data_IF_470686176629
#
_entry.id   IF_470686176629
#
_cell.length_a   1.000
_cell.length_b   1.000
_cell.length_c   1.000
_cell.angle_alpha   90.00
_cell.angle_beta   90.00
_cell.angle_gamma   90.00
#
_symmetry.space_group_name_H-M   'P 1'
#
loop_
_entity.id
_entity.type
_entity.pdbx_description
1 polymer ?
#
# COMPACT_ATOMS: atom_id res chain seq x y z
N UNK A 1 -17.71 24.82 7.29
CA UNK A 1 -19.13 23.85 7.09
C UNK A 1 -19.48 23.75 6.24
N UNK A 2 -19.90 23.16 4.98
CA UNK A 2 -20.45 23.00 4.13
C UNK A 2 -21.97 22.81 4.15
N UNK A 3 -23.17 23.09 3.66
CA UNK A 3 -24.43 23.20 3.54
C UNK A 3 -24.70 21.80 4.50
N UNK A 4 -24.04 20.76 3.42
CA UNK A 4 -24.88 19.45 4.08
C UNK A 4 -24.06 18.96 5.67
N UNK A 5 -22.96 19.62 5.41
CA UNK A 5 -22.13 19.36 7.19
C UNK A 5 -23.36 20.21 8.29
N UNK A 6 -23.70 21.36 7.48
CA UNK A 6 -24.66 22.18 8.66
C UNK A 6 -25.72 22.15 8.82
N UNK A 7 -26.59 21.33 8.18
CA UNK A 7 -27.88 20.55 7.88
C UNK A 7 -27.74 19.61 8.85
N UNK A 8 -26.92 18.48 8.68
CA UNK A 8 -26.49 17.55 9.51
C UNK A 8 -26.48 18.35 11.57
N UNK A 9 -25.84 19.04 11.59
CA UNK A 9 -25.26 19.56 12.61
C UNK A 9 -26.64 20.43 13.13
N UNK A 10 -27.98 20.73 12.46
CA UNK A 10 -28.70 21.33 13.01
C UNK A 10 -29.59 20.62 13.26
N UNK A 11 -30.04 19.23 13.19
CA UNK A 11 -30.41 17.75 12.75
C UNK A 11 -30.27 17.07 14.17
N UNK A 12 -28.86 17.08 14.79
CA UNK A 12 -28.41 17.48 15.95
C UNK A 12 -27.42 15.95 15.50
N UNK A 13 -27.18 15.57 14.44
CA UNK A 13 -26.71 14.42 13.62
C UNK A 13 -25.11 14.50 13.48
N UNK A 14 -24.45 13.78 13.26
CA UNK A 14 -22.67 13.66 13.10
C UNK A 14 -22.96 13.54 11.63
N UNK A 15 -22.34 15.14 11.10
CA UNK A 15 -22.04 14.71 9.99
C UNK A 15 -21.17 13.29 8.70
N UNK A 16 -22.07 12.67 7.67
CA UNK A 16 -21.50 11.43 6.76
C UNK A 16 -19.82 11.69 7.02
N UNK A 17 -19.28 12.47 6.58
CA UNK A 17 -17.52 12.57 6.20
C UNK A 17 -16.85 13.08 7.95
N UNK A 18 -17.62 13.29 8.80
CA UNK A 18 -16.89 13.76 9.80
C UNK A 18 -16.23 12.53 10.80
N UNK A 19 -14.86 13.41 11.13
CA UNK A 19 -14.15 12.21 11.31
C UNK A 19 -14.27 11.45 13.05
N UNK A 20 -15.42 12.04 13.36
CA UNK A 20 -16.06 11.49 14.40
C UNK A 20 -16.91 10.28 13.69
N UNK A 21 -17.28 10.19 13.17
CA UNK A 21 -18.13 9.29 12.21
C UNK A 21 -17.03 8.10 12.22
N UNK A 22 -16.49 7.36 13.30
CA UNK A 22 -15.73 6.56 13.34
C UNK A 22 -14.79 6.54 11.73
N UNK A 23 -14.44 7.32 11.20
CA UNK A 23 -13.42 7.37 10.40
C UNK A 23 -12.04 8.13 10.46
N UNK A 24 -11.72 8.57 11.92
CA UNK A 24 -10.45 8.56 12.58
C UNK A 24 -9.92 7.69 12.64
N UNK A 25 -8.71 7.05 12.16
CA UNK A 25 -7.97 5.86 12.56
C UNK A 25 -7.10 6.06 13.70
N UNK A 26 -7.37 7.25 14.39
CA UNK A 26 -6.02 7.56 14.88
C UNK A 26 -4.51 7.82 14.54
N UNK A 27 -3.72 8.25 15.03
CA UNK A 27 -2.30 8.65 14.76
C UNK A 27 -1.44 7.61 14.01
N UNK A 28 -1.26 7.63 12.48
CA UNK A 28 -0.56 6.39 11.96
C UNK A 28 1.45 6.12 12.94
N UNK A 29 1.60 4.96 13.11
CA UNK A 29 2.78 4.86 14.11
C UNK A 29 4.07 5.40 12.96
N UNK A 30 4.83 5.56 13.24
CA UNK A 30 6.33 5.86 12.85
C UNK A 30 6.40 4.88 11.60
N UNK A 31 6.32 3.47 12.09
CA UNK A 31 6.91 2.24 11.72
C UNK A 31 5.96 1.96 10.49
N UNK A 32 4.91 2.29 10.33
CA UNK A 32 3.71 2.16 9.87
C UNK A 32 3.87 3.36 8.30
N UNK A 33 3.65 4.68 8.97
CA UNK A 33 3.96 6.21 8.06
C UNK A 33 5.45 6.17 6.59
N UNK A 34 6.31 5.10 7.68
CA UNK A 34 7.43 5.47 6.39
C UNK A 34 7.20 4.58 5.49
N UNK A 35 6.35 3.37 4.92
CA UNK A 35 6.46 2.51 3.94
C UNK A 35 6.13 2.69 3.33
N UNK A 36 6.78 2.37 2.29
CA UNK A 36 5.95 1.99 0.62
C UNK A 36 4.94 1.27 0.26
N UNK A 37 4.52 1.81 -1.39
CA UNK A 37 3.96 1.03 -1.09
C UNK A 37 3.88 -0.44 -1.53
N UNK A 38 4.83 -1.08 -1.82
CA UNK A 38 5.73 -2.18 -2.24
C UNK A 38 5.81 -2.63 -1.08
N UNK A 39 6.39 -1.98 0.33
CA UNK A 39 6.78 -2.45 1.68
C UNK A 39 5.11 -3.18 2.49
N UNK A 40 4.14 -2.12 2.41
CA UNK A 40 2.93 -1.95 2.41
C UNK A 40 2.23 -3.52 2.16
N UNK A 41 2.53 -3.77 1.22
CA UNK A 41 2.29 -4.98 0.37
C UNK A 41 2.78 -6.24 0.78
N UNK A 42 3.91 -6.06 1.05
CA UNK A 42 4.86 -7.15 1.70
C UNK A 42 3.96 -7.86 3.35
N UNK A 43 3.58 -6.76 4.53
CA UNK A 43 3.46 -7.04 5.34
C UNK A 43 2.08 -6.97 5.52
N UNK A 44 1.13 -7.11 4.14
CA UNK A 44 -0.71 -7.32 4.41
C UNK A 44 -0.57 -8.65 4.46
N UNK A 45 -1.52 -8.73 5.39
CA UNK A 45 -2.17 -9.89 5.69
C UNK A 45 -3.68 -10.62 4.54
N UNK A 46 -3.83 -9.55 4.07
CA UNK A 46 -5.09 -9.45 2.98
C UNK A 46 -4.78 -9.04 1.67
N UNK A 47 -4.43 -9.04 0.55
CA UNK A 47 -4.74 -8.56 -0.50
C UNK A 47 -5.90 -8.42 -1.60
N UNK A 48 -6.32 -6.78 -1.68
CA UNK A 48 -7.23 -6.76 -3.07
C UNK A 48 -6.19 -7.40 -3.95
N UNK A 49 -7.40 -7.99 -5.21
CA UNK A 49 -6.84 -8.83 -6.36
C UNK A 49 -5.54 -8.28 -7.30
N UNK A 50 -5.68 -7.00 -7.21
CA UNK A 50 -4.94 -5.99 -8.10
C UNK A 50 -5.12 -4.53 -7.67
N UNK A 51 -3.77 -4.00 -7.44
CA UNK A 51 -3.26 -2.44 -7.93
C UNK A 51 -2.67 -1.91 -9.36
N UNK A 52 -3.88 -1.39 -9.91
CA UNK A 52 -3.26 -1.23 -11.36
C UNK A 52 -3.15 0.31 -10.71
N UNK A 53 -1.23 0.99 -11.38
CA UNK A 53 -1.05 2.16 -10.92
C UNK A 53 -0.61 2.71 -12.37
N UNK A 54 -2.02 3.64 -12.81
CA UNK A 54 -1.97 4.61 -14.11
C UNK A 54 -1.03 5.94 -13.79
N UNK A 55 0.13 5.90 -14.42
CA UNK A 55 0.90 7.10 -14.39
C UNK A 55 0.50 8.41 -15.52
N UNK A 56 0.20 9.28 -15.26
CA UNK A 56 -0.64 10.00 -16.23
C UNK A 56 0.77 11.54 -15.65
N UNK A 57 0.82 12.17 -17.19
CA UNK A 57 2.19 13.31 -16.92
C UNK A 57 1.15 14.28 -17.08
N UNK A 58 0.71 15.03 -16.50
CA UNK A 58 -0.53 16.10 -16.07
C UNK A 58 -0.57 17.14 -17.23
N UNK A 59 0.11 17.47 -17.87
CA UNK A 59 0.61 18.33 -19.11
C UNK A 59 1.14 17.56 -20.43
N UNK A 60 1.28 16.96 -20.34
CA UNK A 60 2.23 16.35 -21.53
C UNK A 60 3.56 16.13 -22.20
N UNK A 61 4.07 17.47 -21.27
CA UNK A 61 5.28 17.88 -21.15
C UNK A 61 6.22 17.57 -19.98
N UNK A 62 7.14 16.60 -20.04
CA UNK A 62 8.16 16.27 -18.80
C UNK A 62 8.97 17.87 -18.88
N UNK A 63 8.67 18.29 -17.98
CA UNK A 63 9.39 19.78 -17.67
C UNK A 63 9.69 19.78 -16.07
N UNK A 64 9.03 18.71 -15.22
CA UNK A 64 9.23 18.88 -13.63
C UNK A 64 9.56 17.36 -13.07
N UNK A 65 10.18 16.82 -12.28
CA UNK A 65 9.81 15.71 -11.80
C UNK A 65 8.77 16.41 -10.40
N UNK A 66 8.26 17.52 -9.93
CA UNK A 66 7.33 17.92 -9.10
C UNK A 66 5.81 17.87 -9.72
N UNK A 67 5.49 18.01 -10.89
CA UNK A 67 4.33 17.72 -11.75
C UNK A 67 3.89 16.22 -11.62
N UNK A 68 4.52 15.59 -11.76
CA UNK A 68 4.00 14.19 -12.12
C UNK A 68 2.81 14.51 -10.61
N UNK A 69 1.87 13.06 -11.13
CA UNK A 69 0.46 13.24 -10.15
C UNK A 69 1.33 12.89 -8.70
N UNK A 70 0.89 13.30 -7.67
CA UNK A 70 0.97 13.24 -6.22
C UNK A 70 0.39 12.24 -5.69
N UNK A 71 -0.61 11.39 -6.12
CA UNK A 71 -1.41 10.03 -5.86
C UNK A 71 -1.52 9.41 -6.97
N UNK A 72 -1.83 7.51 -6.24
CA UNK A 72 -2.63 6.91 -6.82
C UNK A 72 -4.03 6.98 -7.41
N UNK A 73 -3.81 7.31 -8.78
CA UNK A 73 -5.73 7.25 -9.05
C UNK A 73 -4.87 5.82 -10.06
N UNK A 74 -6.22 4.71 -9.05
CA UNK A 74 -6.71 3.53 -9.64
C UNK A 74 -7.74 3.21 -9.19
N UNK A 75 -8.70 2.13 -10.71
CA UNK A 75 -9.94 1.69 -10.27
C UNK A 75 -9.58 0.64 -9.44
N UNK A 76 -10.25 0.11 -8.37
CA UNK A 76 -10.09 -1.39 -7.52
C UNK A 76 -11.51 -1.50 -7.95
N UNK A 77 -10.94 -3.29 -8.32
CA UNK A 77 -12.37 -3.77 -8.97
C UNK A 77 -12.43 -4.96 -8.26
N UNK A 78 -13.17 -5.49 -7.86
CA UNK A 78 -13.11 -6.43 -7.23
C UNK A 78 -14.15 -7.70 -7.84
N UNK A 79 -13.53 -8.87 -8.57
CA UNK A 79 -14.03 -10.11 -9.14
C UNK A 79 -13.79 -11.31 -8.42
N UNK A 80 -14.97 -12.35 -8.96
CA UNK A 80 -15.08 -13.88 -8.35
C UNK A 80 -13.69 -14.40 -7.45
N UNK A 81 -13.68 -15.01 -6.26
CA UNK A 81 -12.25 -14.89 -6.08
C UNK A 81 -11.53 -16.22 -5.94
N UNK A 82 -10.42 -16.94 -6.26
CA UNK A 82 -9.43 -18.21 -6.07
C UNK A 82 -9.57 -18.03 -4.74
N UNK A 83 -10.50 -18.79 -3.75
CA UNK A 83 -10.57 -19.72 -2.82
C UNK A 83 -9.38 -20.25 -2.19
N UNK A 84 -8.51 -20.98 -2.64
CA UNK A 84 -7.54 -21.77 -2.49
C UNK A 84 -5.81 -20.63 -2.40
N UNK A 85 -6.33 -19.94 -2.96
CA UNK A 85 -4.84 -19.06 -3.15
C UNK A 85 -5.44 -18.14 -1.88
N UNK A 86 -6.24 -17.85 -1.79
CA UNK A 86 -6.26 -16.65 -0.35
C UNK A 86 -6.98 -17.94 0.69
N UNK A 87 -6.88 -19.09 1.18
CA UNK A 87 -6.40 -20.23 2.18
C UNK A 87 -5.64 -20.28 2.09
N UNK A 88 -4.55 -20.40 1.73
CA UNK A 88 -2.98 -20.38 1.84
C UNK A 88 -2.28 -19.19 2.23
N UNK A 89 -2.99 -18.02 1.50
CA UNK A 89 -2.36 -16.71 2.09
C UNK A 89 -2.83 -16.53 3.48
N UNK A 90 -4.49 -16.76 4.36
CA UNK A 90 -4.96 -16.92 5.48
C UNK A 90 -4.02 -17.92 6.15
N UNK A 91 -3.99 -19.25 5.78
CA UNK A 91 -2.50 -19.73 6.53
C UNK A 91 -1.50 -19.25 7.05
N UNK A 92 -1.15 -18.26 5.80
CA UNK A 92 0.45 -17.71 5.53
C UNK A 92 0.21 -17.08 7.15
N UNK A 93 0.16 -17.85 8.37
CA UNK A 93 1.24 -17.04 9.57
C UNK A 93 2.82 -16.21 9.39
N UNK A 94 3.52 -16.75 8.04
CA UNK A 94 4.84 -16.74 7.87
C UNK A 94 4.53 -15.61 6.91
N UNK A 95 5.27 -14.58 7.50
CA UNK A 95 5.54 -12.99 7.02
C UNK A 95 6.94 -12.84 6.66
N UNK A 96 7.31 -11.84 5.72
CA UNK A 96 6.52 -11.15 4.90
C UNK A 96 6.48 -11.84 3.59
N UNK A 97 5.53 -11.76 3.03
CA UNK A 97 4.81 -12.70 1.94
C UNK A 97 5.81 -12.80 0.72
N UNK A 98 5.64 -13.58 0.00
CA UNK A 98 7.08 -13.78 -1.52
C UNK A 98 7.03 -12.75 -2.08
N UNK A 99 8.34 -11.67 -2.55
CA UNK A 99 8.19 -11.06 -3.38
C UNK A 99 7.60 -11.42 -5.23
N UNK A 100 7.56 -12.69 -5.27
CA UNK A 100 6.83 -13.34 -6.40
C UNK A 100 5.47 -12.97 -6.23
N UNK A 101 4.36 -12.98 -5.04
CA UNK A 101 3.26 -12.26 -5.05
C UNK A 101 2.80 -11.34 -5.55
N UNK A 102 4.28 -9.96 -4.89
CA UNK A 102 4.28 -8.39 -5.38
C UNK A 102 3.26 -8.00 -7.08
N UNK A 103 4.34 -9.05 -7.51
CA UNK A 103 3.85 -8.86 -8.75
C UNK A 103 2.42 -9.67 -9.49
N UNK A 104 2.09 -10.35 -8.73
CA UNK A 104 0.93 -10.95 -9.36
C UNK A 104 -0.35 -9.53 -8.78
N UNK A 105 0.01 -8.83 -7.88
CA UNK A 105 -0.30 -8.30 -7.16
C UNK A 105 -0.47 -6.30 -7.60
N UNK A 106 0.94 -5.86 -8.33
CA UNK A 106 0.57 -4.83 -8.60
C UNK A 106 1.00 -4.33 -9.92
N UNK A 107 0.32 -3.85 -10.73
CA UNK A 107 0.91 -3.41 -12.28
C UNK A 107 0.79 -2.46 -12.17
N UNK A 108 2.32 -2.05 -12.54
CA UNK A 108 2.56 -0.39 -12.90
C UNK A 108 2.60 -0.40 -14.20
N UNK A 109 1.81 0.83 -14.60
CA UNK A 109 1.68 1.15 -16.24
C UNK A 109 1.85 2.43 -16.44
N UNK A 110 2.89 2.42 -16.97
CA UNK A 110 3.22 4.46 -17.34
C UNK A 110 2.65 4.45 -18.86
N UNK A 111 2.14 5.30 -18.85
CA UNK A 111 0.77 6.11 -20.13
C UNK A 111 1.83 7.66 -20.54
N UNK A 112 2.62 7.56 -21.30
CA UNK A 112 3.40 8.99 -21.51
C UNK A 112 4.59 8.49 -22.85
N UNK A 113 5.22 10.31 -23.09
CA UNK A 113 6.21 10.16 -24.78
C UNK A 113 7.20 10.05 -24.37
N UNK A 114 7.94 10.05 -22.94
CA UNK A 114 9.28 9.77 -22.78
C UNK A 114 9.26 8.89 -21.45
N UNK A 115 10.36 7.91 -21.73
CA UNK A 115 11.17 7.42 -20.39
C UNK A 115 10.89 7.88 -19.27
N UNK A 116 10.34 7.19 -17.90
CA UNK A 116 10.09 7.56 -16.93
C UNK A 116 11.70 7.24 -15.83
N UNK A 117 12.12 8.32 -15.07
CA UNK A 117 13.15 8.68 -14.69
C UNK A 117 13.72 7.40 -13.82
N UNK A 118 14.24 6.57 -13.37
CA UNK A 118 14.62 5.29 -12.57
C UNK A 118 14.56 5.93 -11.36
N UNK A 119 15.22 7.24 -10.99
CA UNK A 119 15.09 7.78 -9.74
C UNK A 119 13.73 7.89 -9.02
N UNK A 120 12.79 8.22 -9.58
CA UNK A 120 11.40 8.68 -9.42
C UNK A 120 10.68 7.01 -9.49
N UNK A 121 10.86 6.15 -10.15
CA UNK A 121 10.59 4.63 -9.77
C UNK A 121 11.22 4.17 -8.42
N UNK A 122 12.13 4.05 -8.45
CA UNK A 122 12.85 3.57 -6.76
C UNK A 122 12.24 4.78 -5.77
N UNK A 123 12.03 5.66 -5.87
CA UNK A 123 11.59 6.61 -4.49
C UNK A 123 10.10 6.01 -4.17
N UNK A 124 9.42 5.62 -5.21
CA UNK A 124 7.99 5.44 -5.04
C UNK A 124 8.04 3.61 -5.17
N UNK A 125 8.39 2.54 -5.14
CA UNK A 125 8.38 1.28 -5.63
C UNK A 125 9.45 0.52 -4.79
N UNK A 126 10.59 1.07 -3.85
CA UNK A 126 11.66 0.70 -3.19
C UNK A 126 11.10 -0.53 -2.33
N UNK A 127 11.96 -1.48 -2.55
CA UNK A 127 11.56 -2.34 -1.07
C UNK A 127 12.79 -1.97 -0.08
N UNK A 128 12.93 -1.78 1.16
CA UNK A 128 13.58 -1.82 2.29
C UNK A 128 13.90 -2.86 3.08
N UNK A 129 14.48 -3.87 3.05
CA UNK A 129 14.52 -5.35 4.04
C UNK A 129 14.52 -4.94 5.75
N UNK A 130 15.02 -3.57 6.23
CA UNK A 130 15.01 -3.34 7.48
C UNK A 130 13.78 -2.47 7.61
N UNK A 131 13.24 -1.85 7.33
CA UNK A 131 11.53 -1.01 7.30
C UNK A 131 10.60 -2.16 7.54
N UNK A 132 10.43 -2.87 6.24
CA UNK A 132 9.61 -4.63 6.76
C UNK A 132 9.58 -5.49 7.78
N UNK A 133 11.13 -5.44 8.18
CA UNK A 133 11.45 -6.20 9.75
C UNK A 133 10.67 -5.13 10.95
N UNK A 134 11.28 -3.93 10.59
CA UNK A 134 10.60 -3.28 11.80
C UNK A 134 9.13 -3.07 11.85
N UNK A 135 8.40 -2.91 10.94
CA UNK A 135 7.26 -3.14 10.95
C UNK A 135 6.25 -3.83 11.03
N UNK A 136 7.11 -5.52 10.69
CA UNK A 136 6.50 -6.74 11.10
C UNK A 136 6.65 -7.05 12.64
N UNK A 137 7.56 -6.79 13.36
CA UNK A 137 7.99 -6.71 14.55
C UNK A 137 6.82 -5.69 15.50
N UNK A 138 6.74 -4.69 14.85
CA UNK A 138 5.46 -3.40 15.90
C UNK A 138 4.22 -4.47 15.20
N UNK A 139 3.85 -4.75 14.25
CA UNK A 139 2.61 -4.83 14.23
C UNK A 139 2.22 -6.42 15.16
N UNK A 140 3.64 -7.13 14.98
CA UNK A 140 3.20 -8.55 16.51
C UNK A 140 2.99 -7.55 17.58
N UNK A 141 3.79 -6.93 17.85
CA UNK A 141 3.44 -6.30 19.08
C UNK A 141 2.12 -5.44 19.24
N UNK A 142 1.63 -4.78 18.88
CA UNK A 142 0.88 -3.73 19.09
C UNK A 142 -0.51 -3.93 18.16
N UNK A 143 -0.16 -4.96 16.92
CA UNK A 143 -1.85 -5.11 16.45
C UNK A 143 -2.52 -6.85 16.67
N UNK A 144 -3.72 -6.70 17.46
CA UNK A 144 -4.05 -8.16 17.92
C UNK A 144 -4.33 -8.95 16.83
N UNK A 145 -4.77 -8.53 15.64
CA UNK A 145 -4.40 -9.10 14.05
C UNK A 145 -3.22 -9.67 13.71
N UNK A 146 -2.25 -9.48 14.25
CA UNK A 146 -1.03 -9.72 13.84
C UNK A 146 0.06 -10.66 14.77
N UNK A 147 -0.71 -10.94 16.17
CA UNK A 147 -0.41 -11.51 16.85
C UNK A 147 0.36 -12.94 16.70
N UNK A 148 -0.01 -13.90 16.11
CA UNK A 148 0.01 -15.06 15.20
C UNK A 148 1.21 -15.30 14.28
N UNK A 149 1.31 -14.26 13.71
CA UNK A 149 2.71 -14.21 12.58
C UNK A 149 3.86 -14.53 13.03
N UNK A 150 4.26 -15.39 11.61
CA UNK A 150 5.81 -16.12 12.12
C UNK A 150 6.83 -15.16 10.81
N UNK A 151 7.76 -14.43 11.43
CA UNK A 151 8.74 -13.81 10.80
C UNK A 151 9.63 -14.67 10.35
N UNK A 152 9.81 -14.43 9.03
CA UNK A 152 10.66 -15.82 8.27
C UNK A 152 11.67 -14.84 8.21
N UNK A 153 13.28 -15.61 8.66
CA UNK A 153 14.54 -14.92 7.90
C UNK A 153 14.43 -15.00 7.02
N UNK A 154 14.34 -16.00 6.07
CA UNK A 154 14.57 -16.82 5.01
C UNK A 154 14.30 -15.54 3.96
N UNK A 155 12.76 -15.16 4.53
CA UNK A 155 12.45 -14.22 3.21
C UNK A 155 12.17 -13.18 3.26
N UNK A 156 12.71 -12.76 4.64
CA UNK A 156 13.54 -11.10 4.68
C UNK A 156 15.02 -11.06 4.05
N UNK A 157 15.61 -12.27 3.97
CA UNK A 157 17.11 -12.11 3.28
C UNK A 157 16.40 -12.23 1.30
N UNK A 158 15.12 -12.68 1.18
CA UNK A 158 15.01 -12.41 -0.53
C UNK A 158 14.20 -11.12 -1.04
N UNK A 159 14.27 -10.18 0.09
CA UNK A 159 14.16 -8.55 -0.35
C UNK A 159 15.53 -7.89 -0.32
N UNK A 160 15.44 -7.16 -1.51
CA UNK A 160 16.60 -6.15 -1.21
C UNK A 160 16.78 -4.92 -0.23
N UNK A 161 17.97 -4.66 -0.09
CA UNK A 161 18.61 -3.97 1.37
C UNK A 161 17.90 -2.60 1.19
N UNK A 162 17.72 -1.69 -0.08
CA UNK A 162 17.28 -0.57 -0.63
C UNK A 162 16.82 -0.27 -2.17
N UNK A 163 16.14 -1.37 -2.48
CA UNK A 163 16.17 -1.23 -3.84
C UNK A 163 14.82 -1.71 -4.59
N UNK A 164 14.26 -1.46 -6.05
CA UNK A 164 13.12 -1.81 -6.72
C UNK A 164 13.12 -3.62 -6.76
N UNK A 165 12.39 -4.65 -5.99
CA UNK A 165 12.66 -6.00 -6.10
C UNK A 165 12.26 -6.44 -7.91
N UNK A 166 13.19 -7.62 -7.94
CA UNK A 166 13.22 -7.58 -9.67
C UNK A 166 11.73 -8.12 -10.13
N UNK A 167 11.15 -8.50 -9.31
CA UNK A 167 9.71 -8.95 -9.83
C UNK A 167 8.88 -8.16 -10.19
N UNK A 168 8.92 -6.96 -10.23
CA UNK A 168 7.74 -6.11 -9.99
C UNK A 168 8.55 -4.70 -11.50
#
# INVERSE_FOLDING_TARGET
>A
ICDECFRALQMDSIPKFALSNNLWLGEVPHELAMLTLPEQLLIARHYPWCYVVKLYPRDGYMTNPNSLQRGITGNVTLYNMNTEAIVSMLEGQLMPQPTVELASVLAITYIGKKKLPSSWLKSTFRVRRRVVYEALVWLKANNEIYQDIQISRERLETLPEDDIPVEI
#
